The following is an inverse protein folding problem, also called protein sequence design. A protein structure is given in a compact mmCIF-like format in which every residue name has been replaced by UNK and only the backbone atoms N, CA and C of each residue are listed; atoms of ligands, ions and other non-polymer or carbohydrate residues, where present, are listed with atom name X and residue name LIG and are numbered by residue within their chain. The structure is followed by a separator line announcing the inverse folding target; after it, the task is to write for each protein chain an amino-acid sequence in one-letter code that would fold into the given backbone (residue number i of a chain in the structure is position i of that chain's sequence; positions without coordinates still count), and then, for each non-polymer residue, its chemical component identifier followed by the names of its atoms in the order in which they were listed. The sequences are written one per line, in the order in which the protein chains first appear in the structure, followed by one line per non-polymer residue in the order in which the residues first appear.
data_IF_556168060782
#
_entry.id   IF_556168060782
#
_cell.length_a   1.000
_cell.length_b   1.000
_cell.length_c   1.000
_cell.angle_alpha   90.00
_cell.angle_beta   90.00
_cell.angle_gamma   90.00
#
_symmetry.space_group_name_H-M   'P 1'
#
loop_
_entity.id
_entity.type
_entity.pdbx_description
1 polymer ?
#
# COMPACT_ATOMS: atom_id res chain seq x y z
N UNK A 1 3.84 7.50 6.23
CA UNK A 1 2.84 7.61 5.81
C UNK A 1 2.09 6.89 4.90
N UNK A 2 1.67 6.19 4.09
CA UNK A 2 1.38 5.30 3.26
C UNK A 2 0.09 6.16 2.34
N UNK A 3 0.60 6.50 0.88
CA UNK A 3 -0.47 6.83 0.07
C UNK A 3 -1.75 5.82 0.35
N UNK A 4 -3.17 6.88 0.70
CA UNK A 4 -4.20 5.93 0.12
C UNK A 4 -4.74 5.87 -1.39
N UNK A 5 -4.55 5.14 -2.28
CA UNK A 5 -5.26 5.19 -3.65
C UNK A 5 -6.43 5.26 -3.53
N UNK A 6 -7.16 6.17 -3.80
CA UNK A 6 -8.58 6.32 -4.40
C UNK A 6 -8.57 6.78 -5.35
N UNK A 7 -9.80 6.50 -6.32
CA UNK A 7 -10.57 5.87 -7.53
C UNK A 7 -9.56 7.14 -8.55
N UNK A 8 -8.80 7.83 -8.32
CA UNK A 8 -8.63 8.84 -9.42
C UNK A 8 -7.69 9.36 -9.60
N UNK A 9 -6.52 8.44 -9.30
CA UNK A 9 -5.38 8.87 -9.52
C UNK A 9 -4.00 7.73 -9.86
N UNK A 10 -3.19 7.26 -10.91
CA UNK A 10 -2.35 6.11 -10.41
C UNK A 10 -1.30 6.43 -9.73
N UNK A 11 -0.82 6.04 -8.62
CA UNK A 11 0.05 5.79 -7.49
C UNK A 11 1.47 5.42 -8.12
N UNK A 12 2.76 6.13 -8.26
CA UNK A 12 4.04 5.48 -8.28
C UNK A 12 4.48 4.56 -7.25
N UNK A 13 5.29 3.60 -7.96
CA UNK A 13 5.83 3.13 -6.64
C UNK A 13 6.76 1.99 -7.76
N UNK A 14 7.04 0.69 -6.58
CA UNK A 14 8.50 -0.35 -7.00
C UNK A 14 7.82 -1.76 -6.74
N UNK A 15 7.84 -2.17 -7.64
CA UNK A 15 7.47 -4.13 -8.02
C UNK A 15 8.84 -4.46 -7.18
N UNK A 16 8.34 -5.80 -7.19
CA UNK A 16 9.20 -7.02 -6.22
C UNK A 16 8.87 -7.95 -6.54
N UNK A 17 9.67 -8.64 -7.14
CA UNK A 17 9.50 -10.39 -6.73
C UNK A 17 9.39 -10.68 -5.17
N UNK A 18 8.92 -11.28 -4.55
CA UNK A 18 8.79 -12.11 -3.02
C UNK A 18 8.23 -13.28 -3.03
N UNK A 19 8.96 -14.09 -2.26
CA UNK A 19 8.83 -15.60 -1.90
C UNK A 19 7.65 -15.47 -0.62
N UNK A 20 6.73 -16.59 -0.76
CA UNK A 20 6.06 -16.73 0.28
C UNK A 20 6.54 -16.36 1.91
N UNK A 21 7.69 -17.09 1.89
CA UNK A 21 7.92 -15.93 3.67
C UNK A 21 8.04 -15.09 3.75
N UNK A 22 9.05 -14.28 2.74
CA UNK A 22 8.49 -12.88 3.14
C UNK A 22 7.47 -12.51 3.21
N UNK A 23 6.67 -12.73 2.06
CA UNK A 23 4.94 -12.26 1.78
C UNK A 23 4.42 -12.37 3.36
N UNK A 24 4.88 -13.37 4.36
CA UNK A 24 4.37 -13.75 4.92
C UNK A 24 4.36 -12.70 6.33
N UNK A 25 5.42 -12.25 6.32
CA UNK A 25 6.46 -11.73 7.18
C UNK A 25 5.83 -9.86 6.88
N UNK A 26 5.58 -9.69 5.62
CA UNK A 26 5.32 -8.27 5.17
C UNK A 26 3.21 -8.40 5.58
N UNK A 27 2.43 -9.25 6.23
CA UNK A 27 1.59 -9.60 6.57
C UNK A 27 1.49 -9.06 7.92
N UNK A 28 2.44 -9.62 8.70
CA UNK A 28 2.42 -9.67 9.78
C UNK A 28 2.89 -7.99 9.99
N UNK A 29 3.89 -7.44 9.42
CA UNK A 29 4.03 -6.12 9.74
C UNK A 29 3.36 -4.67 9.34
N UNK A 30 2.16 -5.03 8.26
CA UNK A 30 1.02 -4.69 7.60
C UNK A 30 0.03 -4.86 8.68
N UNK A 31 0.27 -5.51 9.80
CA UNK A 31 -1.40 -6.06 10.25
C UNK A 31 -2.70 -6.63 9.58
N UNK A 32 -2.26 -7.43 8.64
CA UNK A 32 -2.91 -7.89 7.53
C UNK A 32 -3.90 -8.86 8.33
N UNK A 33 -5.18 -9.12 8.42
CA UNK A 33 -6.20 -8.62 7.71
C UNK A 33 -6.83 -7.15 8.38
N UNK A 34 -6.48 -7.05 9.37
CA UNK A 34 -7.00 -5.72 10.12
C UNK A 34 -7.28 -4.96 9.96
N UNK A 35 -5.84 -4.34 9.63
CA UNK A 35 -5.43 -2.52 8.99
C UNK A 35 -5.09 -2.23 8.07
N UNK A 36 -4.46 -3.18 7.07
CA UNK A 36 -4.22 -3.23 5.72
C UNK A 36 -4.77 -4.83 5.52
N UNK A 37 -5.46 -4.53 3.98
CA UNK A 37 -5.60 -5.53 3.36
C UNK A 37 -5.03 -6.15 1.84
N UNK A 38 -4.34 -7.23 1.72
CA UNK A 38 -3.54 -7.59 0.54
C UNK A 38 -4.74 -7.80 -0.39
N UNK A 39 -4.79 -6.96 -1.93
CA UNK A 39 -5.50 -7.33 -2.66
C UNK A 39 -4.59 -7.04 -3.83
N UNK A 40 -5.34 -7.99 -4.67
CA UNK A 40 -4.80 -8.02 -6.28
C UNK A 40 -4.77 -6.71 -7.00
N UNK A 41 -4.07 -6.00 -7.56
CA UNK A 41 -4.26 -4.82 -8.44
C UNK A 41 -3.54 -4.92 -9.75
N UNK A 42 -4.19 -4.10 -10.33
CA UNK A 42 -3.03 -4.10 -11.94
C UNK A 42 -2.47 -3.17 -12.02
N UNK A 43 -0.97 -3.29 -11.88
CA UNK A 43 0.23 -2.17 -12.54
C UNK A 43 0.77 -2.14 -13.55
N UNK A 44 0.55 -0.99 -14.59
CA UNK A 44 1.46 -0.57 -15.44
C UNK A 44 2.53 -0.78 -15.32
N UNK A 45 3.71 -1.37 -15.80
CA UNK A 45 5.18 -1.61 -16.15
C UNK A 45 5.71 -1.16 -17.10
N UNK A 46 5.80 0.01 -18.33
CA UNK A 46 5.99 0.64 -19.31
C UNK A 46 7.31 0.11 -19.20
N UNK A 47 8.15 -0.73 -20.06
CA UNK A 47 9.42 -1.19 -20.36
C UNK A 47 9.95 -2.16 -19.86
N UNK A 48 8.74 -2.94 -19.03
CA UNK A 48 9.41 -4.35 -17.96
C UNK A 48 8.99 -5.52 -19.20
N UNK A 49 10.51 -5.78 -19.53
CA UNK A 49 10.52 -6.96 -20.72
C UNK A 49 10.43 -8.23 -19.48
N UNK A 50 9.52 -8.93 -19.09
CA UNK A 50 8.97 -9.99 -18.24
C UNK A 50 9.26 -10.78 -18.76
N UNK A 51 9.58 -12.29 -18.28
CA UNK A 51 9.87 -13.35 -18.51
C UNK A 51 7.93 -13.96 -18.58
N UNK A 52 7.88 -13.04 -16.88
CA UNK A 52 6.34 -13.54 -16.42
C UNK A 52 5.26 -13.02 -17.19
N UNK A 53 4.02 -14.16 -16.52
CA UNK A 53 2.92 -13.44 -17.64
C UNK A 53 2.36 -12.18 -17.38
N UNK A 54 2.92 -11.26 -18.61
CA UNK A 54 2.58 -9.96 -18.57
C UNK A 54 1.27 -9.64 -19.53
N UNK A 55 0.14 -8.93 -19.07
CA UNK A 55 -1.51 -8.24 -19.63
C UNK A 55 -0.83 -7.18 -20.75
N UNK A 56 -0.23 -7.83 -22.00
CA UNK A 56 -0.42 -6.59 -22.84
C UNK A 56 -1.77 -5.98 -23.24
N UNK A 57 -1.79 -4.46 -22.79
CA UNK A 57 -3.20 -3.76 -23.19
C UNK A 57 -2.99 -2.12 -23.38
N UNK A 58 -2.87 -1.88 -24.55
CA UNK A 58 -2.87 -0.49 -25.26
C UNK A 58 -1.60 -0.05 -25.45
N UNK A 59 -0.34 -1.10 -25.34
CA UNK A 59 1.36 -1.13 -25.62
C UNK A 59 1.70 -0.53 -24.29
N UNK A 60 1.11 -0.60 -23.10
CA UNK A 60 1.62 -0.77 -21.41
C UNK A 60 1.66 -2.17 -21.34
N UNK A 61 2.87 -2.69 -20.67
CA UNK A 61 2.80 -4.05 -20.21
C UNK A 61 1.72 -4.16 -18.72
N UNK A 62 0.72 -4.38 -18.34
CA UNK A 62 -0.10 -4.69 -17.17
C UNK A 62 0.28 -6.08 -16.59
N UNK A 63 0.54 -5.26 -15.04
CA UNK A 63 0.84 -6.95 -14.31
C UNK A 63 -0.16 -7.32 -12.67
N UNK A 64 -0.32 -8.33 -12.80
CA UNK A 64 -1.49 -8.40 -11.25
C UNK A 64 -0.58 -8.82 -10.32
N UNK A 65 -0.16 -7.79 -9.09
CA UNK A 65 0.36 -7.69 -8.07
C UNK A 65 -0.04 -7.86 -6.89
N UNK A 66 0.35 -7.78 -5.69
CA UNK A 66 -0.55 -7.38 -4.15
C UNK A 66 -0.03 -6.30 -4.07
N UNK A 67 -1.00 -5.67 -3.53
CA UNK A 67 -0.92 -4.60 -2.84
C UNK A 67 -1.74 -4.65 -1.76
N UNK A 68 -1.51 -4.13 -0.54
CA UNK A 68 -1.93 -3.47 0.81
C UNK A 68 -2.90 -2.27 0.77
N UNK A 69 -4.33 -2.28 0.89
CA UNK A 69 -5.28 -1.13 1.13
C UNK A 69 -5.90 -1.00 2.25
N UNK A 70 -5.86 0.19 2.84
CA UNK A 70 -6.61 0.44 4.20
C UNK A 70 -8.12 0.27 3.70
N UNK A 71 -9.19 -0.39 3.90
CA UNK A 71 -10.56 -0.34 3.68
C UNK A 71 -11.43 -0.32 4.59
N UNK A 72 -11.19 -0.03 5.62
CA UNK A 72 -11.49 1.08 7.16
C UNK A 72 -11.03 2.35 7.53
N UNK A 73 -11.20 3.00 6.40
CA UNK A 73 -10.78 4.74 6.96
C UNK A 73 -11.85 5.36 7.36
N UNK A 74 -11.42 6.92 8.46
CA UNK A 74 -12.15 7.65 8.73
C UNK A 74 -12.70 8.70 7.62
N UNK A 75 -14.05 9.01 6.84
CA UNK A 75 -14.01 10.02 6.12
C UNK A 75 -12.99 10.82 5.71
N UNK A 76 -12.59 11.70 6.99
CA UNK A 76 -11.95 12.68 6.99
C UNK A 76 -10.46 12.59 6.12
N UNK A 77 -9.98 11.20 5.79
CA UNK A 77 -9.17 10.99 5.35
C UNK A 77 -9.05 11.15 4.35
N UNK A 78 -9.97 11.36 3.37
CA UNK A 78 -10.74 11.77 2.08
C UNK A 78 -10.40 12.78 2.00
N UNK A 79 -10.23 14.04 2.49
CA UNK A 79 -10.00 15.55 2.60
C UNK A 79 -8.40 15.67 2.42
N UNK A 80 -7.82 14.62 2.67
CA UNK A 80 -5.83 15.17 2.91
C UNK A 80 -5.73 15.48 1.32
N UNK A 81 -4.60 15.82 0.93
CA UNK A 81 -3.52 16.27 -0.25
C UNK A 81 -3.54 14.33 -0.71
N UNK A 82 -3.83 14.27 -1.84
CA UNK A 82 -3.52 13.01 -2.64
C UNK A 82 -2.20 13.52 -3.09
N UNK A 83 -1.53 12.30 -2.91
CA UNK A 83 0.01 11.86 -3.15
C UNK A 83 0.17 11.21 -4.34
N UNK A 84 0.94 11.72 -5.57
CA UNK A 84 1.12 10.99 -6.57
C UNK A 84 2.33 9.61 -6.71
N UNK A 85 3.45 10.41 -5.85
CA UNK A 85 4.64 9.59 -5.36
C UNK A 85 4.35 9.83 -3.77
N UNK A 86 4.99 8.95 -3.14
CA UNK A 86 5.54 8.60 -1.61
C UNK A 86 6.76 8.86 -1.33
N UNK A 87 7.59 10.08 -1.65
CA UNK A 87 9.56 9.64 -1.09
C UNK A 87 9.54 10.13 -0.12
N UNK A 88 9.43 9.46 1.20
CA UNK A 88 10.24 9.49 2.71
C UNK A 88 11.30 10.38 2.34
N UNK A 89 11.93 10.98 2.62
CA UNK A 89 13.29 12.13 2.92
C UNK A 89 13.66 10.90 4.30
N UNK A 90 13.24 10.59 5.08
CA UNK A 90 13.19 10.29 6.31
C UNK A 90 14.44 8.64 6.53
N UNK A 91 15.06 8.75 6.58
CA UNK A 91 16.27 7.93 6.79
C UNK A 91 15.72 6.55 7.92
N UNK A 92 15.90 5.19 7.83
CA UNK A 92 15.58 4.02 8.40
C UNK A 92 15.24 3.65 9.45
N UNK A 93 16.63 5.21 10.31
CA UNK A 93 16.45 5.42 11.80
C UNK A 93 15.56 6.15 12.17
N UNK A 94 14.01 5.91 12.30
CA UNK A 94 13.00 5.94 13.01
C UNK A 94 12.76 5.38 14.32
N UNK A 95 12.76 5.61 15.33
CA UNK A 95 13.09 5.15 16.57
C UNK A 95 11.57 4.18 17.06
N UNK A 96 11.40 3.38 17.70
CA UNK A 96 10.49 2.45 18.30
C UNK A 96 9.17 3.16 18.06
N UNK A 97 9.72 4.34 19.57
CA UNK A 97 8.63 5.01 19.89
C UNK A 97 7.97 5.98 18.88
N UNK A 98 9.07 6.72 18.25
CA UNK A 98 8.01 7.45 16.87
C UNK A 98 7.48 6.64 15.94
N UNK A 99 7.83 5.12 15.32
CA UNK A 99 7.05 4.32 14.89
C UNK A 99 5.68 3.58 15.78
N UNK A 100 5.49 3.67 16.88
CA UNK A 100 4.96 3.96 17.85
C UNK A 100 3.48 5.11 17.24
N UNK A 101 3.81 6.01 17.81
CA UNK A 101 3.13 7.53 17.57
C UNK A 101 2.26 7.55 16.14
N UNK A 102 3.13 7.04 14.85
CA UNK A 102 2.92 6.97 13.97
C UNK A 102 1.33 5.79 13.27
N UNK A 103 1.79 4.53 14.02
CA UNK A 103 0.75 3.94 14.16
C UNK A 103 -0.62 3.95 14.98
N UNK A 104 -0.37 4.59 16.08
CA UNK A 104 -0.80 5.25 16.93
C UNK A 104 -2.20 6.32 16.30
N UNK A 105 -1.54 7.09 15.69
CA UNK A 105 -2.55 8.23 14.77
C UNK A 105 -3.02 7.20 14.00
N UNK A 106 -2.65 6.46 12.40
CA UNK A 106 -3.15 5.84 11.97
C UNK A 106 -3.82 4.88 12.66
N UNK A 107 -4.34 4.19 14.02
CA UNK A 107 -5.07 3.43 14.50
C UNK A 107 -6.19 4.63 14.58
N UNK A 108 -6.12 5.87 15.19
CA UNK A 108 -7.01 6.69 15.42
C UNK A 108 -8.07 7.01 14.21
N UNK A 109 -7.57 6.91 12.90
CA UNK A 109 -8.23 6.88 11.73
C UNK A 109 -8.85 5.79 10.70
N UNK A 110 -8.42 4.40 11.47
CA UNK A 110 -9.12 3.41 11.12
C UNK A 110 -10.74 3.79 12.33
N UNK A 111 -11.62 3.84 11.71
CA UNK A 111 -12.65 3.64 12.81
C UNK A 111 -13.08 1.91 12.86
N UNK A 112 -12.76 1.99 14.23
CA UNK A 112 -13.33 0.94 15.09
C UNK A 112 -14.78 0.43 14.63
N UNK A 113 -14.65 -0.93 14.25
CA UNK A 113 -16.07 -1.75 14.12
C UNK A 113 -16.97 -1.64 15.92
N UNK A 114 -18.15 -1.30 16.05
CA UNK A 114 -18.66 -0.83 17.14
C UNK A 114 -18.53 -1.31 18.47
N UNK A 115 -18.11 -0.99 19.69
CA UNK A 115 -18.65 -2.34 20.89
C UNK A 115 -20.16 -2.73 20.57
N UNK A 116 -19.94 -3.79 20.62
CA UNK A 116 -20.85 -5.30 21.08
C UNK A 116 -20.30 -6.58 21.72
#
# INVERSE_FOLDING_TARGET
MFPFCLRSQHVEGELYEVDDEKLASLDDLEGHPHFYQRLVTKVRTPGLKSSTKTITMDNDNVLECWAYFITSYCREVLDLPRLKSFTNPIHYNISPEERGKRVAKLKSFVKGTPDS
#
